data_IF_181836401949
#
_entry.id   IF_181836401949
#
_cell.length_a   1.000
_cell.length_b   1.000
_cell.length_c   1.000
_cell.angle_alpha   90.00
_cell.angle_beta   90.00
_cell.angle_gamma   90.00
#
_symmetry.space_group_name_H-M   'P 1'
#
loop_
_entity.id
_entity.type
_entity.pdbx_description
1 polymer ?
#
# COMPACT_ATOMS: atom_id res chain seq x y z
N UNK A 1 1.45 -5.20 9.89
CA UNK A 1 2.02 -5.34 8.49
C UNK A 1 3.04 -4.51 8.58
N UNK A 2 4.39 -4.90 7.72
CA UNK A 2 5.68 -4.40 7.13
C UNK A 2 5.35 -3.96 6.16
N UNK A 3 5.80 -2.57 5.91
CA UNK A 3 5.74 -1.96 4.16
C UNK A 3 7.37 -1.52 4.15
N UNK A 4 7.71 -2.24 3.09
CA UNK A 4 9.41 -1.66 2.96
C UNK A 4 9.10 -0.90 1.51
N UNK A 5 9.37 -0.01 0.95
CA UNK A 5 9.28 0.61 -0.57
C UNK A 5 10.60 0.56 -0.85
N UNK A 6 10.46 -0.06 -2.05
CA UNK A 6 11.82 0.34 -3.14
C UNK A 6 11.12 1.22 -4.29
N UNK A 7 12.72 1.66 -4.90
CA UNK A 7 12.42 2.72 -5.60
C UNK A 7 12.85 1.96 -7.27
N UNK A 8 12.61 2.06 -8.13
CA UNK A 8 13.41 1.56 -9.31
C UNK A 8 14.10 2.87 -10.08
N UNK A 9 15.62 2.90 -9.80
CA UNK A 9 16.94 3.06 -10.04
C UNK A 9 17.61 1.99 -10.88
N UNK A 10 18.49 2.91 -12.13
CA UNK A 10 19.43 2.37 -12.69
C UNK A 10 19.36 1.07 -12.99
N UNK A 11 17.89 0.26 -13.42
CA UNK A 11 17.15 -0.53 -13.97
C UNK A 11 17.28 -2.03 -12.80
N UNK A 12 17.25 -1.66 -11.23
CA UNK A 12 17.43 -1.96 -10.34
C UNK A 12 16.33 -1.37 -9.44
N UNK A 13 15.67 -2.18 -8.32
CA UNK A 13 14.58 -1.66 -7.36
C UNK A 13 15.77 -1.28 -5.89
N UNK A 14 15.60 -0.65 -5.71
CA UNK A 14 17.04 0.36 -4.81
C UNK A 14 16.20 0.38 -3.56
N UNK A 15 16.62 0.10 -2.78
CA UNK A 15 15.82 0.70 -1.27
C UNK A 15 15.68 1.81 -1.01
N UNK A 16 14.41 2.22 -0.62
CA UNK A 16 13.92 3.71 -0.65
C UNK A 16 13.60 3.83 0.99
N UNK A 17 13.93 4.99 1.65
CA UNK A 17 14.47 4.99 3.35
C UNK A 17 12.92 5.09 3.44
N UNK A 18 11.93 4.82 3.41
CA UNK A 18 10.65 4.27 3.73
C UNK A 18 10.18 3.51 4.24
N UNK A 19 10.17 2.85 5.45
CA UNK A 19 9.36 1.68 5.84
C UNK A 19 8.47 2.08 7.06
N UNK A 20 7.39 1.72 6.84
CA UNK A 20 6.16 1.75 7.53
C UNK A 20 5.77 0.69 7.99
N UNK A 21 5.18 0.48 9.57
CA UNK A 21 4.36 -0.65 10.02
C UNK A 21 3.28 0.11 10.38
N UNK A 22 2.47 -0.92 10.01
CA UNK A 22 0.73 -0.91 10.17
C UNK A 22 0.18 -1.47 10.71
N UNK A 23 -0.64 -1.44 11.71
CA UNK A 23 -1.31 -2.26 12.32
C UNK A 23 -2.32 -3.10 10.99
N UNK A 24 -2.77 -4.08 10.91
CA UNK A 24 -3.65 -4.71 9.73
C UNK A 24 -4.49 -3.92 10.00
N UNK A 25 -5.53 -3.56 11.37
CA UNK A 25 -6.31 -3.69 11.34
C UNK A 25 -6.77 -1.74 10.87
N UNK A 26 -5.56 -1.15 11.37
CA UNK A 26 -5.65 -0.13 10.79
C UNK A 26 -5.61 0.25 9.39
N UNK A 27 -5.04 -0.40 8.71
CA UNK A 27 -5.10 -0.19 7.30
C UNK A 27 -6.61 -0.46 6.35
N UNK A 28 -6.66 -1.41 7.17
CA UNK A 28 -8.63 -1.97 6.18
C UNK A 28 -9.52 -0.42 6.64
N UNK A 29 -9.66 -0.10 8.47
CA UNK A 29 -10.69 0.20 8.44
C UNK A 29 -10.28 2.02 8.45
N UNK A 30 -9.31 2.56 8.85
CA UNK A 30 -8.57 4.01 8.10
C UNK A 30 -8.19 3.93 7.26
N UNK A 31 -8.25 3.60 5.72
CA UNK A 31 -7.77 3.85 4.66
C UNK A 31 -7.07 4.14 4.31
N UNK A 32 -5.60 3.62 5.27
CA UNK A 32 -4.51 4.15 4.63
C UNK A 32 -3.55 3.59 3.16
N UNK A 33 -3.65 4.74 2.43
CA UNK A 33 -3.07 4.48 0.99
C UNK A 33 -4.16 4.09 0.36
N UNK A 34 -5.35 4.49 0.76
CA UNK A 34 -6.81 3.67 -0.66
C UNK A 34 -6.71 2.20 -0.49
N UNK A 35 -6.25 1.21 0.53
CA UNK A 35 -6.48 0.07 0.85
C UNK A 35 -7.53 -0.27 1.39
N UNK A 36 -8.85 0.52 2.44
CA UNK A 36 -9.70 0.34 2.80
C UNK A 36 -11.26 0.29 1.74
N UNK A 37 -10.86 0.80 0.10
CA UNK A 37 -11.58 0.97 -0.59
C UNK A 37 -11.91 0.03 -1.38
N UNK A 38 -11.05 -0.93 -1.40
CA UNK A 38 -11.36 -2.50 -2.31
C UNK A 38 -12.90 -2.43 -2.59
N UNK A 39 -13.54 -2.28 -3.53
CA UNK A 39 -15.18 -2.75 -3.47
C UNK A 39 -15.54 -4.50 -3.04
N UNK A 40 -14.67 -4.88 -3.30
CA UNK A 40 -14.62 -6.61 -3.62
C UNK A 40 -13.58 -6.99 -2.59
N UNK A 41 -14.28 -6.63 -0.99
CA UNK A 41 -13.61 -7.38 0.29
C UNK A 41 -14.39 -7.92 1.10
N UNK A 42 -14.59 -8.67 1.71
CA UNK A 42 -15.16 -9.45 2.67
C UNK A 42 -14.68 -8.99 4.02
N UNK A 43 -13.56 -8.51 4.18
CA UNK A 43 -13.11 -8.27 5.48
C UNK A 43 -14.05 -6.92 5.91
N UNK A 44 -14.43 -7.66 7.28
CA UNK A 44 -15.22 -6.24 7.30
C UNK A 44 -15.38 -5.29 8.57
N UNK A 45 -14.04 -5.80 9.43
CA UNK A 45 -13.10 -5.22 10.96
C UNK A 45 -12.35 -6.18 11.64
N UNK A 46 -11.89 -5.50 12.08
CA UNK A 46 -10.88 -6.52 13.80
C UNK A 46 -11.72 -6.63 15.13
N UNK A 47 -11.66 -7.87 15.73
CA UNK A 47 -10.55 -8.47 15.07
C UNK A 47 -11.21 -9.88 14.08
N UNK A 48 -10.28 -10.26 12.92
CA UNK A 48 -10.52 -11.22 12.37
C UNK A 48 -11.15 -12.45 12.51
N UNK A 49 -11.72 -13.10 12.12
CA UNK A 49 -12.47 -14.35 12.26
C UNK A 49 -11.39 -15.28 12.03
N UNK A 50 -10.98 -16.20 13.08
CA UNK A 50 -10.14 -17.32 12.55
C UNK A 50 -10.70 -18.31 11.45
N UNK A 51 -10.22 -18.98 10.96
CA UNK A 51 -10.82 -20.20 10.03
C UNK A 51 -12.12 -19.44 8.61
N UNK A 52 -12.09 -17.84 8.87
CA UNK A 52 -12.95 -17.40 7.55
C UNK A 52 -11.58 -17.05 6.52
N UNK A 53 -11.92 -17.52 5.54
CA UNK A 53 -11.24 -16.88 3.76
C UNK A 53 -11.40 -15.60 3.94
N UNK A 54 -10.24 -14.78 3.66
CA UNK A 54 -10.21 -13.07 3.76
C UNK A 54 -10.45 -13.03 1.89
N UNK A 55 -10.69 -12.25 0.91
CA UNK A 55 -10.27 -12.22 -0.19
C UNK A 55 -10.83 -10.62 0.02
N UNK A 56 -9.68 -9.81 -0.63
CA UNK A 56 -9.68 -8.60 -1.50
C UNK A 56 -9.31 -8.18 -2.52
N UNK A 57 -9.74 -8.19 -3.51
CA UNK A 57 -9.47 -7.60 -5.06
C UNK A 57 -9.18 -6.40 -5.32
N UNK A 58 -8.09 -5.75 -6.16
CA UNK A 58 -7.74 -4.51 -6.36
C UNK A 58 -6.97 -4.50 -4.87
N UNK A 59 -5.89 -4.81 -4.56
CA UNK A 59 -5.09 -4.06 -3.17
C UNK A 59 -3.71 -3.37 -3.85
N UNK A 60 -4.34 -2.67 -3.63
CA UNK A 60 -3.06 -1.58 -4.22
C UNK A 60 -2.92 -0.54 -3.32
N UNK A 61 -1.83 0.60 -3.31
CA UNK A 61 -2.19 1.80 -2.58
C UNK A 61 -2.84 2.52 -3.46
N UNK A 62 -3.44 3.83 -3.56
CA UNK A 62 -4.12 4.76 -4.58
C UNK A 62 -3.23 6.00 -4.50
N UNK A 63 -1.86 5.92 -5.49
CA UNK A 63 -0.80 6.99 -5.24
C UNK A 63 -1.33 8.20 -5.44
N UNK A 64 -2.94 8.50 -5.13
CA UNK A 64 -3.64 10.12 -5.09
C UNK A 64 -3.00 10.14 -3.61
N UNK A 65 -3.46 9.48 -2.31
CA UNK A 65 -3.66 9.60 -1.75
C UNK A 65 -2.19 9.26 -0.69
N UNK A 66 -0.80 9.35 -1.76
CA UNK A 66 0.06 9.24 -1.23
C UNK A 66 0.78 10.46 -0.83
N UNK A 67 1.65 10.61 0.03
CA UNK A 67 2.26 12.03 0.50
C UNK A 67 3.40 12.18 -0.24
N UNK A 68 2.90 13.81 -0.18
CA UNK A 68 3.86 14.90 -1.92
C UNK A 68 4.90 14.30 -1.86
N UNK A 69 6.05 13.65 -0.86
CA UNK A 69 7.61 13.92 -0.70
C UNK A 69 7.83 12.65 -1.37
N UNK A 70 6.77 11.82 -1.87
CA UNK A 70 7.25 10.56 -2.48
C UNK A 70 7.38 10.37 -4.73
N UNK A 71 8.32 11.03 -4.89
CA UNK A 71 8.83 11.23 -6.18
C UNK A 71 8.14 10.27 -7.29
N UNK A 72 7.66 10.96 -8.40
CA UNK A 72 7.00 10.33 -9.53
C UNK A 72 8.15 8.87 -9.13
N UNK A 73 7.40 7.70 -10.01
CA UNK A 73 8.52 6.69 -10.81
C UNK A 73 7.82 5.53 -10.75
N UNK A 74 8.51 4.20 -10.68
CA UNK A 74 8.01 2.89 -10.08
C UNK A 74 8.54 2.46 -8.95
N UNK A 75 8.04 2.01 -8.34
CA UNK A 75 7.55 1.44 -6.77
C UNK A 75 7.62 -0.41 -6.84
N UNK A 76 8.71 -0.77 -6.13
CA UNK A 76 8.25 -1.64 -5.40
C UNK A 76 7.81 -2.01 -3.67
N UNK A 77 6.94 -2.47 -3.44
CA UNK A 77 6.20 -2.35 -1.94
C UNK A 77 6.16 -3.73 -1.50
N UNK A 78 7.50 -4.01 -0.89
CA UNK A 78 7.34 -5.24 0.15
C UNK A 78 6.47 -5.53 1.61
N UNK A 79 5.50 -5.85 0.89
CA UNK A 79 4.32 -5.79 2.50
C UNK A 79 4.91 -7.43 2.91
N UNK A 80 4.92 -7.37 4.37
CA UNK A 80 5.30 -8.53 5.51
C UNK A 80 4.04 -7.98 6.12
N UNK A 81 3.13 -9.40 6.29
CA UNK A 81 2.44 -9.63 7.16
C UNK A 81 2.54 -10.53 8.53
N UNK A 82 3.03 -9.72 9.77
CA UNK A 82 3.73 -10.62 10.82
C UNK A 82 2.54 -10.62 11.72
N UNK A 83 2.30 -12.04 12.81
CA UNK A 83 1.83 -12.17 13.84
C UNK A 83 2.72 -12.84 14.83
N UNK A 84 2.14 -11.98 16.03
CA UNK A 84 3.49 -11.61 16.93
C UNK A 84 5.00 -11.69 16.18
N UNK A 85 5.99 -12.33 16.34
CA UNK A 85 6.98 -12.95 15.84
C UNK A 85 7.05 -13.62 14.78
N UNK A 86 6.25 -14.21 13.87
CA UNK A 86 5.93 -15.16 13.04
C UNK A 86 5.50 -14.48 11.56
N UNK A 87 6.38 -14.59 10.50
CA UNK A 87 5.77 -14.25 9.46
C UNK A 87 4.61 -14.96 9.01
N UNK A 88 3.59 -14.39 8.94
CA UNK A 88 2.45 -15.05 7.88
C UNK A 88 2.26 -15.03 6.39
N UNK A 89 2.72 -13.87 5.53
CA UNK A 89 2.50 -13.82 4.54
C UNK A 89 3.45 -12.75 4.09
N UNK A 90 4.27 -12.74 2.81
CA UNK A 90 4.82 -11.90 1.97
C UNK A 90 4.23 -11.19 0.88
N UNK A 91 3.75 -10.35 0.29
CA UNK A 91 3.42 -9.98 -0.83
C UNK A 91 4.37 -8.63 -1.97
N UNK A 92 4.59 -9.10 -3.09
CA UNK A 92 5.33 -7.51 -3.64
C UNK A 92 4.57 -7.59 -4.52
N UNK A 93 4.00 -6.05 -4.17
CA UNK A 93 3.23 -5.04 -5.06
C UNK A 93 4.09 -4.10 -6.08
N UNK A 94 3.95 -4.67 -7.51
CA UNK A 94 4.84 -3.24 -8.27
C UNK A 94 3.63 -2.14 -8.60
N UNK A 95 4.22 -1.21 -8.71
CA UNK A 95 3.48 -0.08 -9.22
C UNK A 95 3.90 1.33 -9.65
N UNK A 96 3.53 2.35 -10.13
CA UNK A 96 4.43 3.27 -10.91
C UNK A 96 3.21 4.46 -10.22
N UNK A 97 4.16 5.33 -9.55
CA UNK A 97 3.46 6.09 -8.73
C UNK A 97 3.58 7.49 -10.57
N UNK A 98 2.90 8.12 -10.89
CA UNK A 98 2.60 8.67 -11.63
C UNK A 98 1.35 9.76 -10.86
N UNK A 99 1.40 11.22 -10.70
CA UNK A 99 1.12 12.09 -10.34
C UNK A 99 0.70 13.11 -11.58
N UNK A 100 0.01 14.13 -11.95
CA UNK A 100 -0.67 14.16 -13.31
C UNK A 100 -0.13 15.45 -13.18
N UNK A 101 0.91 16.01 -13.81
CA UNK A 101 2.09 17.19 -13.97
C UNK A 101 0.71 18.74 -13.60
N UNK A 102 -0.63 18.25 -13.93
CA UNK A 102 -1.32 19.61 -13.97
C UNK A 102 -3.10 19.38 -13.14
N UNK A 103 -2.95 20.43 -12.40
CA UNK A 103 -3.71 21.20 -12.45
C UNK A 103 -3.15 22.79 -12.27
N UNK A 104 -2.50 23.36 -13.38
CA UNK A 104 -2.64 24.72 -13.53
C UNK A 104 -4.22 25.23 -12.78
N UNK A 105 -4.31 26.27 -11.81
CA UNK A 105 -5.33 27.29 -11.46
C UNK A 105 -5.76 27.57 -13.65
N UNK A 106 -7.41 26.99 -13.14
CA UNK A 106 -8.66 27.42 -13.99
C UNK A 106 -8.97 28.74 -13.12
N UNK A 107 -8.19 29.76 -13.96
CA UNK A 107 -8.24 31.63 -13.95
C UNK A 107 -9.13 31.17 -15.03
N UNK A 108 -10.28 30.78 -15.64
CA UNK A 108 -10.96 31.67 -16.51
C UNK A 108 -12.54 32.20 -16.24
#
# INVERSE_FOLDING_TARGET
IIVQAYKFASNEYRLFPLRFQFNFCDLFIKDIGGVGSAKCKNFVGCPSQKGKEYHICNFGPDASKLPPFIPNGRYMLELQGMYGTNEIWLAKVYGEVVRPIWKKDAIC
#
